data_IF_484162859909
#
_entry.id   IF_484162859909
#
_cell.length_a   1.000
_cell.length_b   1.000
_cell.length_c   1.000
_cell.angle_alpha   90.00
_cell.angle_beta   90.00
_cell.angle_gamma   90.00
#
_symmetry.space_group_name_H-M   'P 1'
#
loop_
_entity.id
_entity.type
_entity.pdbx_description
1 polymer ?
#
# COMPACT_ATOMS: atom_id res chain seq x y z
N UNK A 1 12.14 -73.41 35.32
CA UNK A 1 11.03 -72.99 34.31
C UNK A 1 11.54 -71.97 34.35
N UNK A 2 12.32 -71.11 33.62
CA UNK A 2 12.25 -69.45 33.78
C UNK A 2 11.75 -69.14 32.22
N UNK A 3 10.01 -68.34 32.28
CA UNK A 3 9.83 -68.02 30.87
C UNK A 3 10.08 -66.83 30.72
N UNK A 4 11.03 -66.09 29.26
CA UNK A 4 10.74 -65.06 29.08
C UNK A 4 9.92 -64.09 28.07
N UNK A 5 9.59 -63.08 29.10
CA UNK A 5 8.95 -62.18 28.41
C UNK A 5 9.47 -61.47 27.21
N UNK A 6 9.20 -61.43 26.08
CA UNK A 6 9.15 -60.39 25.23
C UNK A 6 8.74 -59.07 25.01
N UNK A 7 8.71 -58.20 25.27
CA UNK A 7 7.99 -57.06 25.13
C UNK A 7 8.57 -56.34 23.45
N UNK A 8 7.34 -56.70 23.09
CA UNK A 8 7.33 -55.88 21.29
C UNK A 8 7.26 -54.46 21.23
N UNK A 9 8.11 -53.76 21.30
CA UNK A 9 8.12 -52.23 21.44
C UNK A 9 7.47 -52.16 19.88
N UNK A 10 6.51 -51.68 19.26
CA UNK A 10 5.83 -51.11 18.50
C UNK A 10 6.29 -49.50 18.29
N UNK A 11 7.26 -48.99 17.68
CA UNK A 11 7.33 -47.51 17.19
C UNK A 11 6.25 -47.42 16.25
N UNK A 12 5.30 -45.99 16.87
CA UNK A 12 4.51 -45.66 15.89
C UNK A 12 5.17 -44.39 14.79
N UNK A 13 5.89 -44.57 14.17
CA UNK A 13 6.49 -43.53 12.96
C UNK A 13 5.37 -42.41 12.22
N UNK A 14 5.12 -41.32 12.94
CA UNK A 14 3.76 -40.74 12.50
C UNK A 14 4.75 -39.48 11.47
N UNK A 15 3.91 -39.67 10.38
CA UNK A 15 4.52 -39.19 8.97
C UNK A 15 3.61 -38.11 9.01
N UNK A 16 4.13 -36.92 9.54
CA UNK A 16 3.69 -35.56 9.20
C UNK A 16 3.98 -35.30 8.10
N UNK A 17 2.53 -35.26 8.09
CA UNK A 17 2.37 -34.62 6.10
C UNK A 17 2.50 -33.17 6.25
N UNK A 18 3.82 -32.75 6.64
CA UNK A 18 4.03 -31.06 5.99
C UNK A 18 4.20 -31.23 4.19
N UNK A 19 2.54 -30.91 4.01
CA UNK A 19 2.79 -30.35 2.52
C UNK A 19 3.70 -29.27 1.99
N UNK A 20 4.66 -29.62 1.47
CA UNK A 20 5.65 -28.26 0.90
C UNK A 20 5.07 -27.39 0.91
N UNK A 21 4.70 -25.97 1.21
CA UNK A 21 4.15 -25.06 0.14
C UNK A 21 5.12 -24.43 -0.79
N UNK A 22 4.43 -24.33 -1.76
CA UNK A 22 5.19 -24.31 -2.91
C UNK A 22 6.06 -23.18 -2.94
N UNK A 23 7.09 -23.29 -3.52
CA UNK A 23 8.05 -21.83 -3.64
C UNK A 23 8.22 -20.83 -4.51
N UNK A 24 8.29 -19.93 -4.64
CA UNK A 24 7.77 -19.05 -6.11
C UNK A 24 6.64 -18.81 -6.33
N UNK A 25 6.75 -17.79 -7.22
CA UNK A 25 5.37 -17.70 -7.84
C UNK A 25 4.06 -18.01 -8.57
N UNK A 26 3.05 -18.12 -8.62
CA UNK A 26 1.95 -18.88 -9.12
C UNK A 26 2.74 -18.61 -10.48
N UNK A 27 2.27 -20.08 -11.20
CA UNK A 27 2.54 -20.19 -12.76
C UNK A 27 1.56 -19.41 -13.77
N UNK A 28 2.35 -18.83 -14.75
CA UNK A 28 1.12 -17.71 -15.26
C UNK A 28 1.12 -16.41 -14.85
N UNK A 29 1.32 -16.28 -13.78
CA UNK A 29 0.93 -14.33 -13.58
C UNK A 29 1.63 -13.70 -14.37
N UNK A 30 1.75 -12.57 -14.51
CA UNK A 30 2.55 -11.28 -14.45
C UNK A 30 3.18 -11.14 -14.14
N UNK A 31 5.05 -10.57 -14.61
CA UNK A 31 5.81 -9.92 -13.64
C UNK A 31 5.19 -8.88 -13.10
N UNK A 32 5.99 -8.01 -12.11
CA UNK A 32 5.71 -6.57 -11.65
C UNK A 32 7.07 -5.97 -12.55
N UNK A 33 7.19 -4.72 -12.70
CA UNK A 33 8.50 -3.78 -13.50
C UNK A 33 8.87 -2.83 -12.65
N UNK A 34 9.61 -3.36 -11.69
CA UNK A 34 10.08 -2.14 -10.32
C UNK A 34 10.71 -0.91 -11.11
N UNK A 35 11.58 -1.01 -12.83
CA UNK A 35 12.02 0.09 -13.07
C UNK A 35 10.86 0.82 -13.50
N UNK A 36 9.73 0.65 -14.04
CA UNK A 36 8.80 1.35 -14.68
C UNK A 36 7.83 2.38 -13.80
N UNK A 37 7.78 1.12 -12.24
CA UNK A 37 7.30 2.17 -11.22
C UNK A 37 7.91 3.12 -10.16
N UNK A 38 9.37 3.01 -10.41
CA UNK A 38 10.65 4.04 -10.36
C UNK A 38 10.62 5.40 -11.34
N UNK A 39 10.59 5.38 -12.77
CA UNK A 39 10.14 6.30 -13.58
C UNK A 39 8.56 7.00 -13.60
N UNK A 40 7.45 5.86 -12.81
CA UNK A 40 6.41 6.61 -12.40
C UNK A 40 6.74 7.97 -11.30
N UNK A 41 7.73 7.37 -10.08
CA UNK A 41 8.00 8.43 -9.04
C UNK A 41 8.76 9.30 -10.05
N UNK A 42 9.64 9.47 -10.62
CA UNK A 42 10.30 10.42 -11.43
C UNK A 42 9.56 11.49 -11.53
N UNK A 43 8.47 10.75 -12.75
CA UNK A 43 7.24 11.89 -13.09
C UNK A 43 6.29 12.32 -12.98
N UNK A 44 6.29 11.79 -11.13
CA UNK A 44 5.32 12.29 -10.31
C UNK A 44 5.80 13.99 -9.60
N UNK A 45 6.94 13.40 -9.34
CA UNK A 45 7.99 14.27 -8.48
C UNK A 45 8.58 15.25 -9.18
N UNK A 46 8.13 15.31 -11.33
CA UNK A 46 8.41 16.13 -11.97
C UNK A 46 7.22 17.70 -12.35
N UNK A 47 6.49 16.88 -11.77
CA UNK A 47 5.03 17.63 -11.39
C UNK A 47 5.23 18.94 -10.61
N UNK A 48 6.01 18.58 -9.24
CA UNK A 48 6.04 19.47 -8.32
C UNK A 48 5.29 18.85 -6.95
N UNK A 49 5.48 19.65 -5.99
CA UNK A 49 4.81 18.95 -4.94
C UNK A 49 3.16 19.11 -4.76
N UNK A 50 2.67 17.76 -4.80
CA UNK A 50 1.06 17.43 -4.63
C UNK A 50 0.32 18.03 -3.70
N UNK A 51 0.55 18.83 -3.44
CA UNK A 51 -0.03 19.71 -1.97
C UNK A 51 -1.67 19.96 -2.61
N UNK A 52 -2.87 19.61 -2.06
CA UNK A 52 -4.09 20.03 -2.44
C UNK A 52 -4.18 21.98 -2.69
N UNK A 53 -4.74 21.74 -4.07
CA UNK A 53 -4.76 23.16 -4.89
C UNK A 53 -3.67 23.74 -5.07
N UNK A 54 -2.09 23.34 -5.64
CA UNK A 54 -1.39 23.70 -6.08
C UNK A 54 -1.12 23.35 -7.53
N UNK A 55 -0.70 23.60 -8.41
CA UNK A 55 -0.46 23.18 -10.01
C UNK A 55 0.35 21.72 -10.11
N UNK A 56 1.28 21.48 -9.05
CA UNK A 56 1.71 20.22 -8.99
C UNK A 56 0.45 19.17 -8.52
N UNK A 57 -0.44 19.55 -8.04
CA UNK A 57 -1.48 18.45 -7.87
C UNK A 57 -2.86 18.69 -8.45
N UNK A 58 -3.02 19.87 -9.57
CA UNK A 58 -3.72 19.74 -10.65
C UNK A 58 -2.78 19.10 -11.99
N UNK A 59 -1.80 18.95 -11.54
CA UNK A 59 -0.86 18.29 -13.43
C UNK A 59 -1.04 16.93 -12.97
N UNK A 60 -0.80 16.71 -11.48
CA UNK A 60 -0.78 14.67 -11.02
C UNK A 60 -2.19 14.20 -11.47
N UNK A 61 -2.93 14.97 -10.81
CA UNK A 61 -4.45 14.40 -11.12
C UNK A 61 -5.10 14.09 -12.61
N UNK A 62 -4.54 14.96 -13.45
CA UNK A 62 -5.07 15.04 -14.89
C UNK A 62 -4.66 14.03 -15.48
N UNK A 63 -2.94 14.51 -15.34
CA UNK A 63 -2.35 12.81 -15.76
C UNK A 63 -3.23 11.64 -15.35
N UNK A 64 -2.65 11.72 -13.98
CA UNK A 64 -3.32 10.13 -13.46
C UNK A 64 -4.87 9.45 -14.11
N UNK A 65 -6.05 10.93 -13.71
CA UNK A 65 -6.62 10.08 -14.57
C UNK A 65 -6.67 9.91 -16.08
N UNK A 66 -5.99 10.21 -17.04
CA UNK A 66 -6.10 10.08 -18.64
C UNK A 66 -5.27 8.88 -18.48
N UNK A 67 -4.57 8.73 -17.31
CA UNK A 67 -3.44 7.47 -17.40
C UNK A 67 -4.50 5.96 -16.96
N UNK A 68 -5.22 6.40 -16.09
CA UNK A 68 -6.32 5.28 -15.55
C UNK A 68 -7.31 5.24 -16.27
N UNK A 69 -7.82 5.97 -17.13
CA UNK A 69 -8.87 5.93 -18.23
C UNK A 69 -8.49 5.09 -19.19
N UNK A 70 -6.81 4.77 -19.36
CA UNK A 70 -6.71 4.37 -20.55
C UNK A 70 -6.44 2.50 -20.26
N UNK A 71 -6.07 2.30 -18.74
CA UNK A 71 -6.21 1.36 -18.37
C UNK A 71 -7.32 0.25 -17.91
N UNK A 72 -8.04 0.84 -17.13
CA UNK A 72 -8.80 0.40 -16.36
C UNK A 72 -10.51 0.61 -16.93
N UNK A 73 -11.51 -0.60 -16.45
CA UNK A 73 -12.96 -0.58 -17.13
C UNK A 73 -13.61 0.73 -16.70
N UNK A 74 -13.41 1.09 -15.50
CA UNK A 74 -14.23 2.05 -14.96
C UNK A 74 -13.14 2.90 -14.06
N UNK A 75 -13.41 4.08 -13.70
CA UNK A 75 -12.82 5.00 -13.26
C UNK A 75 -13.82 6.33 -12.93
N UNK A 76 -13.42 6.61 -11.22
CA UNK A 76 -14.46 7.18 -10.66
C UNK A 76 -13.86 8.46 -9.82
N UNK A 77 -13.64 9.79 -10.40
CA UNK A 77 -13.20 11.03 -9.56
C UNK A 77 -14.17 11.54 -8.71
N UNK A 78 -13.93 11.27 -6.96
CA UNK A 78 -14.61 11.28 -6.20
C UNK A 78 -14.32 13.09 -5.60
N UNK A 79 -14.34 13.59 -5.94
CA UNK A 79 -14.40 15.34 -5.17
C UNK A 79 -15.08 15.93 -4.24
N UNK A 80 -14.62 16.31 -3.45
CA UNK A 80 -15.37 16.98 -1.93
C UNK A 80 -14.25 18.29 -1.46
N UNK A 81 -15.19 18.91 -0.50
CA UNK A 81 -14.59 20.19 -0.01
C UNK A 81 -14.17 19.51 1.59
N UNK A 82 -13.25 19.93 1.77
CA UNK A 82 -12.72 19.89 3.24
C UNK A 82 -12.29 21.07 3.58
N UNK A 83 -12.64 21.01 4.94
CA UNK A 83 -12.55 22.52 5.83
C UNK A 83 -11.39 22.22 7.11
N UNK A 84 -10.18 22.73 7.06
CA UNK A 84 -9.11 22.85 8.04
C UNK A 84 -9.29 23.00 9.20
N UNK A 85 -8.61 22.51 10.12
CA UNK A 85 -8.81 22.98 11.64
C UNK A 85 -8.38 24.72 11.32
N UNK A 86 -8.01 25.23 10.96
CA UNK A 86 -7.50 26.69 10.19
C UNK A 86 -8.64 27.29 9.59
N UNK A 87 -9.27 26.88 9.11
CA UNK A 87 -10.18 27.44 8.07
C UNK A 87 -10.24 27.47 6.83
N UNK A 88 -9.47 26.89 6.34
CA UNK A 88 -9.12 26.96 5.20
C UNK A 88 -9.80 25.94 4.11
N UNK A 89 -10.35 26.06 2.96
CA UNK A 89 -11.02 25.02 2.36
C UNK A 89 -10.51 24.69 1.04
N UNK A 90 -9.83 23.24 1.59
CA UNK A 90 -9.40 22.44 0.49
C UNK A 90 -10.48 21.73 0.25
N UNK A 91 -10.09 21.59 -1.67
CA UNK A 91 -10.95 20.50 -2.61
C UNK A 91 -10.13 19.36 -3.00
N UNK A 92 -10.75 18.84 -2.32
CA UNK A 92 -9.98 17.17 -2.44
C UNK A 92 -10.40 16.02 -3.72
N UNK A 93 -9.68 14.96 -4.15
CA UNK A 93 -10.42 14.39 -4.92
C UNK A 93 -9.61 12.84 -5.22
N UNK A 94 -10.57 11.93 -4.08
CA UNK A 94 -9.99 10.38 -4.71
C UNK A 94 -10.26 10.04 -5.95
N UNK A 95 -9.69 9.38 -6.08
CA UNK A 95 -9.70 8.35 -7.43
C UNK A 95 -9.91 6.96 -7.36
N UNK A 96 -10.37 6.60 -7.80
CA UNK A 96 -11.07 5.12 -7.70
C UNK A 96 -11.15 4.27 -9.33
N UNK A 97 -10.04 3.14 -9.40
CA UNK A 97 -10.31 2.59 -10.28
C UNK A 97 -10.65 1.38 -10.14
N UNK A 98 -11.53 0.48 -11.03
CA UNK A 98 -12.20 -0.52 -10.79
C UNK A 98 -11.87 -1.82 -12.29
N UNK A 99 -11.44 -2.74 -11.80
CA UNK A 99 -10.90 -4.06 -12.65
C UNK A 99 -11.73 -4.92 -11.96
N UNK A 100 -13.18 -5.42 -13.47
CA UNK A 100 -13.99 -6.59 -13.17
C UNK A 100 -14.97 -5.75 -12.12
N UNK A 101 -15.46 -4.89 -12.25
CA UNK A 101 -16.45 -4.21 -11.54
C UNK A 101 -17.32 -5.27 -11.38
N UNK A 102 -18.24 -6.21 -11.94
CA UNK A 102 -18.81 -7.14 -11.68
C UNK A 102 -18.93 -8.21 -10.89
N UNK A 103 -17.47 -8.18 -10.39
CA UNK A 103 -16.58 -9.60 -9.75
C UNK A 103 -17.71 -9.45 -8.23
N UNK A 104 -18.44 -10.18 -7.65
CA UNK A 104 -18.95 -10.14 -6.37
C UNK A 104 -17.67 -10.36 -5.06
N UNK A 105 -16.66 -10.94 -5.39
CA UNK A 105 -15.55 -10.76 -4.56
C UNK A 105 -14.20 -9.51 -4.86
N UNK A 106 -13.56 -8.54 -4.36
CA UNK A 106 -12.74 -7.74 -4.39
C UNK A 106 -12.31 -7.33 -3.81
N UNK A 107 -10.62 -6.76 -4.01
CA UNK A 107 -9.77 -6.36 -2.79
C UNK A 107 -9.62 -4.71 -3.14
N UNK A 108 -9.35 -4.30 -2.44
CA UNK A 108 -9.02 -2.92 -1.96
C UNK A 108 -6.98 -2.87 -1.92
N UNK A 109 -6.91 -2.06 -2.96
CA UNK A 109 -5.09 -1.38 -2.96
C UNK A 109 -5.15 -0.04 -3.11
N UNK A 110 -4.72 0.59 -1.52
CA UNK A 110 -4.57 2.19 -1.69
C UNK A 110 -3.32 2.13 -1.39
N UNK A 111 -2.96 3.72 -2.05
CA UNK A 111 -2.12 4.56 -1.77
C UNK A 111 -2.53 6.20 -1.68
N UNK A 112 -2.15 7.14 -0.71
CA UNK A 112 -1.90 8.56 -0.92
C UNK A 112 -1.21 9.15 -2.27
N UNK A 113 -1.95 10.08 -2.52
CA UNK A 113 -1.25 10.72 -3.79
C UNK A 113 -0.89 11.97 -3.75
N UNK A 114 -1.29 12.74 -2.96
CA UNK A 114 -0.82 14.19 -1.99
C UNK A 114 0.59 14.34 -1.71
N UNK A 115 1.24 15.28 -1.55
CA UNK A 115 2.42 15.24 -0.25
C UNK A 115 2.21 16.41 0.57
N UNK A 116 3.27 16.47 1.78
CA UNK A 116 3.17 17.34 2.95
C UNK A 116 3.50 18.70 2.40
N UNK A 117 2.28 19.82 3.26
CA UNK A 117 3.09 20.93 2.48
C UNK A 117 4.23 22.08 3.13
N UNK A 118 5.17 21.01 4.07
CA UNK A 118 6.02 21.45 4.72
C UNK A 118 7.15 20.60 5.28
N UNK A 119 8.31 20.25 4.85
CA UNK A 119 9.54 19.79 5.35
C UNK A 119 9.85 19.84 7.02
N UNK A 120 8.62 19.67 7.67
CA UNK A 120 8.34 19.66 9.18
C UNK A 120 9.34 18.79 9.82
N UNK A 121 9.97 17.70 9.41
CA UNK A 121 11.18 16.98 10.05
C UNK A 121 12.82 17.43 9.68
N UNK A 122 12.44 18.41 8.91
CA UNK A 122 13.61 19.14 8.42
C UNK A 122 15.14 19.29 9.47
N UNK A 123 16.11 19.02 9.32
CA UNK A 123 17.11 19.38 10.91
C UNK A 123 17.24 20.65 10.81
N UNK A 124 17.34 21.11 9.44
CA UNK A 124 17.47 23.16 9.03
C UNK A 124 16.23 23.32 9.34
N UNK A 125 16.18 24.54 10.31
CA UNK A 125 14.69 25.39 10.27
C UNK A 125 14.73 26.62 8.95
N UNK A 126 15.35 26.69 8.58
CA UNK A 126 15.24 27.26 6.83
C UNK A 126 14.59 26.45 6.02
N UNK A 127 14.37 24.71 5.88
CA UNK A 127 14.31 23.99 5.31
C UNK A 127 12.71 24.12 5.54
N UNK A 128 12.27 23.74 6.83
CA UNK A 128 10.89 23.19 7.08
C UNK A 128 9.73 24.07 6.68
N UNK A 129 10.01 25.13 6.33
CA UNK A 129 9.08 25.70 4.98
C UNK A 129 9.06 25.39 3.85
N UNK A 130 9.98 24.97 3.47
CA UNK A 130 9.63 23.82 2.11
C UNK A 130 8.88 22.69 2.00
N UNK A 131 7.85 22.89 0.65
CA UNK A 131 7.09 21.59 0.68
C UNK A 131 7.86 20.31 0.51
N UNK A 132 7.90 19.08 0.84
CA UNK A 132 7.88 17.83 0.42
C UNK A 132 7.83 17.46 -0.92
N UNK A 133 8.95 17.03 -1.62
CA UNK A 133 8.81 16.59 -3.09
C UNK A 133 7.97 15.32 -2.95
N UNK A 134 8.09 14.31 -2.05
CA UNK A 134 7.37 13.08 -1.80
C UNK A 134 6.98 12.35 -2.81
N UNK A 135 8.75 11.92 -3.14
CA UNK A 135 9.43 10.41 -3.71
C UNK A 135 8.69 9.50 -3.34
N UNK A 136 9.04 8.84 -1.78
CA UNK A 136 8.68 7.75 -1.33
C UNK A 136 7.08 8.27 -1.09
N UNK A 137 7.01 8.89 0.27
CA UNK A 137 6.20 9.59 0.99
C UNK A 137 5.03 9.89 -0.39
N UNK A 138 3.85 9.14 -0.46
CA UNK A 138 2.53 9.51 -1.47
C UNK A 138 3.09 8.91 -2.92
N UNK A 139 4.43 9.03 -3.25
CA UNK A 139 4.89 8.63 -4.52
C UNK A 139 4.96 7.55 -4.73
N UNK A 140 5.74 6.81 -3.94
CA UNK A 140 5.93 5.12 -4.09
C UNK A 140 5.14 4.58 -4.20
N UNK A 141 3.72 4.35 -3.30
CA UNK A 141 2.79 3.57 -3.09
C UNK A 141 1.82 3.86 -4.71
N UNK A 142 2.01 4.74 -5.32
CA UNK A 142 0.89 5.41 -5.85
C UNK A 142 1.46 4.72 -7.14
N UNK A 143 2.74 4.87 -7.84
CA UNK A 143 3.41 4.57 -8.55
C UNK A 143 3.43 3.21 -8.80
N UNK A 144 3.40 2.36 -7.46
CA UNK A 144 3.09 0.89 -7.90
C UNK A 144 1.97 0.41 -8.46
N UNK A 145 0.57 1.18 -6.97
CA UNK A 145 -0.88 0.87 -7.87
C UNK A 145 -0.72 1.30 -9.20
N UNK A 146 -0.19 2.51 -10.05
CA UNK A 146 -0.17 2.28 -11.35
C UNK A 146 0.25 1.92 -12.40
N UNK A 147 1.08 1.20 -11.95
CA UNK A 147 1.53 0.06 -12.67
C UNK A 147 1.10 -1.44 -12.82
N UNK A 148 0.85 -1.40 -11.34
CA UNK A 148 -0.09 -2.64 -11.47
C UNK A 148 -1.55 -2.42 -11.99
N UNK A 149 -2.42 -1.15 -12.33
CA UNK A 149 -3.22 -1.05 -13.56
C UNK A 149 -2.50 -1.24 -14.78
N UNK A 150 -1.60 -1.02 -15.08
CA UNK A 150 -1.06 -1.60 -16.44
C UNK A 150 -0.89 -2.88 -16.46
N UNK A 151 -0.48 -3.58 -15.65
CA UNK A 151 -0.46 -5.21 -15.83
C UNK A 151 -1.97 -5.74 -15.50
N UNK A 152 -2.98 -5.20 -14.95
CA UNK A 152 -4.31 -5.57 -14.89
C UNK A 152 -4.90 -5.24 -16.12
N UNK A 153 -4.40 -4.40 -17.21
CA UNK A 153 -4.89 -4.37 -18.37
C UNK A 153 -4.42 -4.83 -19.44
N UNK A 154 -3.37 -5.29 -19.40
CA UNK A 154 -3.28 -7.08 -20.23
C UNK A 154 -3.50 -8.18 -19.96
N UNK A 155 -3.35 -8.51 -18.41
CA UNK A 155 -3.72 -9.45 -17.71
C UNK A 155 -4.75 -9.46 -17.01
N UNK A 156 -5.80 -9.57 -17.14
CA UNK A 156 -7.13 -9.37 -16.30
C UNK A 156 -7.06 -10.28 -14.67
N UNK A 157 -7.31 -9.54 -13.43
CA UNK A 157 -7.46 -9.88 -12.52
C UNK A 157 -8.27 -11.27 -12.28
N UNK A 158 -8.14 -12.60 -11.90
CA UNK A 158 -9.46 -13.23 -11.12
C UNK A 158 -10.67 -13.01 -10.18
N UNK A 159 -10.64 -11.74 -9.83
CA UNK A 159 -11.32 -11.31 -8.85
C UNK A 159 -11.43 -10.18 -9.23
N UNK A 160 -12.63 -9.14 -8.12
CA UNK A 160 -12.41 -7.42 -8.31
C UNK A 160 -11.23 -7.13 -7.54
N UNK A 161 -10.63 -5.77 -8.33
CA UNK A 161 -9.61 -5.06 -7.87
C UNK A 161 -10.20 -3.69 -8.16
N UNK A 162 -10.45 -2.76 -7.17
CA UNK A 162 -10.37 -1.80 -6.38
C UNK A 162 -8.43 -0.83 -6.15
N UNK A 163 -8.29 -0.30 -6.85
CA UNK A 163 -7.18 0.23 -6.99
C UNK A 163 -7.55 2.32 -6.66
N UNK A 164 -7.80 2.44 -5.19
CA UNK A 164 -7.97 3.79 -4.64
C UNK A 164 -6.51 4.68 -4.37
N UNK A 165 -6.46 6.04 -4.73
CA UNK A 165 -5.82 6.91 -4.63
C UNK A 165 -6.30 7.80 -3.55
N UNK A 166 -6.09 7.97 -2.51
CA UNK A 166 -6.06 9.07 -1.36
C UNK A 166 -5.85 10.25 -1.37
N UNK A 167 -6.32 11.08 -1.17
CA UNK A 167 -6.01 12.67 -1.29
C UNK A 167 -6.19 13.03 0.10
N UNK A 168 -5.25 14.32 0.35
CA UNK A 168 -5.40 14.73 1.79
C UNK A 168 -5.03 13.72 2.97
N UNK A 169 -4.25 12.81 2.64
CA UNK A 169 -3.59 12.10 3.57
C UNK A 169 -2.78 12.75 4.31
N UNK A 170 -1.22 13.68 3.65
CA UNK A 170 -0.65 13.91 4.75
C UNK A 170 -0.54 15.89 4.54
N UNK A 171 -1.60 16.21 4.45
CA UNK A 171 -2.11 17.73 4.56
C UNK A 171 -1.34 18.13 5.83
N UNK A 172 -1.94 17.71 7.11
CA UNK A 172 -1.48 17.91 8.51
C UNK A 172 -1.70 19.72 9.05
N UNK A 173 -0.58 19.98 9.92
CA UNK A 173 0.28 19.78 10.65
C UNK A 173 -0.91 18.75 11.50
N UNK A 174 -2.29 19.24 12.09
CA UNK A 174 -2.69 18.75 12.95
C UNK A 174 -3.43 17.00 12.44
N UNK A 175 -3.41 16.34 13.28
CA UNK A 175 -3.82 14.90 13.12
C UNK A 175 -5.31 15.26 12.75
N UNK A 176 -6.14 15.83 12.94
CA UNK A 176 -7.23 16.35 12.24
C UNK A 176 -7.46 16.41 10.73
N UNK A 177 -6.60 16.99 10.35
CA UNK A 177 -6.07 17.69 8.84
C UNK A 177 -5.15 16.33 8.42
N UNK A 178 -5.07 14.99 8.28
CA UNK A 178 -4.49 14.25 7.85
C UNK A 178 -5.44 13.01 7.30
N UNK A 179 -5.20 11.81 6.96
CA UNK A 179 -5.79 11.09 6.13
C UNK A 179 -7.49 11.23 5.85
N UNK A 180 -7.87 12.57 5.10
CA UNK A 180 -9.18 13.04 4.65
C UNK A 180 -9.87 12.58 3.74
N UNK A 181 -8.94 11.83 2.78
CA UNK A 181 -9.54 10.62 1.84
C UNK A 181 -9.67 9.33 2.14
N UNK A 182 -9.04 8.99 2.96
CA UNK A 182 -9.24 7.39 3.68
C UNK A 182 -10.51 7.42 4.27
N UNK A 183 -10.41 8.77 5.48
CA UNK A 183 -12.21 8.98 6.05
C UNK A 183 -13.32 9.28 5.34
N UNK A 184 -13.15 10.02 4.29
CA UNK A 184 -14.23 10.17 3.20
C UNK A 184 -14.58 8.58 2.68
N UNK A 185 -13.78 7.92 2.05
CA UNK A 185 -13.89 6.71 1.17
C UNK A 185 -14.72 5.30 2.87
N UNK A 186 -14.10 5.79 3.74
CA UNK A 186 -14.19 5.18 4.46
C UNK A 186 -15.94 5.25 5.44
N UNK A 187 -16.45 6.47 4.77
CA UNK A 187 -17.77 6.92 5.64
C UNK A 187 -19.14 6.28 4.50
N UNK A 188 -18.20 6.32 2.89
CA UNK A 188 -19.22 5.31 2.19
C UNK A 188 -19.11 3.92 1.97
N UNK A 189 -17.96 3.60 2.74
CA UNK A 189 -18.13 2.29 3.15
C UNK A 189 -20.10 1.26 3.37
N UNK A 190 -20.57 2.22 4.41
CA UNK A 190 -21.47 1.68 4.76
C UNK A 190 -22.66 1.49 3.96
N UNK A 191 -22.56 2.26 2.56
CA UNK A 191 -23.59 2.72 1.61
C UNK A 191 -23.57 1.72 0.76
N UNK A 192 -21.95 1.20 0.53
CA UNK A 192 -21.91 -0.36 -0.71
C UNK A 192 -22.72 -1.26 -0.23
N UNK A 193 -23.11 -2.23 -1.80
CA UNK A 193 -23.85 -3.45 -1.53
C UNK A 193 -23.00 -4.26 -1.01
N UNK A 194 -23.12 -5.42 -0.42
CA UNK A 194 -22.51 -6.83 -0.47
C UNK A 194 -21.41 -6.92 -1.62
N UNK A 195 -21.91 -6.83 -2.60
CA UNK A 195 -20.97 -7.01 -3.94
C UNK A 195 -20.08 -6.09 -4.02
N UNK A 196 -19.91 -4.84 -3.77
CA UNK A 196 -19.34 -3.89 -3.93
C UNK A 196 -18.16 -3.69 -2.99
N UNK A 197 -18.56 -4.22 -1.84
CA UNK A 197 -17.51 -3.38 -0.57
C UNK A 197 -16.53 -4.65 -0.57
N UNK A 198 -15.46 -4.18 -0.80
CA UNK A 198 -13.85 -5.23 -0.54
C UNK A 198 -13.98 -6.06 0.54
N UNK A 199 -13.35 -7.01 0.14
CA UNK A 199 -13.44 -8.13 1.29
C UNK A 199 -12.31 -7.69 2.74
N UNK A 200 -11.14 -7.16 2.17
CA UNK A 200 -10.32 -6.40 2.55
C UNK A 200 -9.24 -4.87 2.09
N UNK A 201 -8.42 -4.93 3.04
CA UNK A 201 -7.44 -3.27 2.17
C UNK A 201 -6.27 -3.93 2.17
N UNK A 202 -5.02 -3.14 1.34
CA UNK A 202 -3.81 -3.04 1.55
C UNK A 202 -3.31 -1.86 1.22
N UNK A 203 -3.08 -0.94 2.06
CA UNK A 203 -2.75 0.37 1.90
C UNK A 203 -0.76 0.19 1.49
N UNK A 204 -0.63 1.00 0.90
CA UNK A 204 0.99 1.26 0.40
C UNK A 204 1.47 2.34 0.97
N UNK A 205 2.08 2.40 1.56
CA UNK A 205 2.87 4.11 2.30
C UNK A 205 4.47 3.22 2.31
N UNK A 206 5.44 4.97 1.51
CA UNK A 206 6.35 4.66 1.48
C UNK A 206 7.54 3.52 1.51
N UNK A 207 6.97 2.81 0.54
CA UNK A 207 7.28 1.84 -0.56
C UNK A 207 8.83 1.32 -1.14
N UNK A 208 9.50 2.64 -0.89
CA UNK A 208 10.33 2.43 -1.81
C UNK A 208 12.02 2.88 -0.99
N UNK A 209 12.23 2.53 -0.17
CA UNK A 209 13.17 2.65 0.83
C UNK A 209 14.55 1.80 0.11
N UNK A 210 15.71 2.59 0.01
CA UNK A 210 16.80 1.17 -0.58
C UNK A 210 17.08 0.58 0.00
N UNK A 211 16.88 0.50 1.51
CA UNK A 211 17.11 -0.51 2.63
C UNK A 211 15.89 -0.93 2.99
N UNK A 212 15.43 -1.58 2.50
CA UNK A 212 13.44 -1.75 3.29
C UNK A 212 13.49 -2.88 3.90
N UNK A 213 12.56 -2.39 5.17
CA UNK A 213 12.38 -3.35 6.09
C UNK A 213 10.63 -3.27 6.63
N UNK A 214 9.94 -4.01 5.98
CA UNK A 214 8.30 -4.05 5.99
C UNK A 214 8.29 -4.84 7.35
N UNK A 215 8.12 -4.43 9.25
CA UNK A 215 7.67 -4.87 9.87
C UNK A 215 6.45 -4.96 9.91
N UNK A 216 5.67 -6.20 10.43
CA UNK A 216 4.43 -5.70 10.30
C UNK A 216 3.42 -4.70 11.47
N UNK A 217 3.23 -3.67 11.00
CA UNK A 217 2.68 -2.82 11.68
C UNK A 217 1.52 -2.99 12.45
N UNK A 218 1.41 -1.87 13.91
CA UNK A 218 0.86 -2.62 15.16
C UNK A 218 -0.57 -2.36 15.55
N UNK A 219 -1.07 -1.68 14.72
CA UNK A 219 -2.94 -1.47 14.61
C UNK A 219 -2.99 -2.59 13.82
N UNK A 220 -2.83 -2.48 12.31
CA UNK A 220 -2.48 -3.67 11.21
C UNK A 220 -2.55 -5.03 12.03
N UNK A 221 -1.65 -5.93 13.13
CA UNK A 221 -1.62 -6.56 13.92
C UNK A 221 -2.47 -6.47 14.67
N UNK A 222 -3.05 -5.29 14.73
CA UNK A 222 -4.57 -5.37 15.92
C UNK A 222 -5.77 -5.60 15.68
N UNK A 223 -6.09 -5.25 13.72
CA UNK A 223 -7.56 -5.06 13.62
C UNK A 223 -7.29 -5.65 12.09
N UNK A 224 -6.35 -6.13 11.70
CA UNK A 224 -5.77 -7.31 10.61
C UNK A 224 -5.43 -8.11 10.30
N UNK A 225 -5.40 -9.31 11.05
CA UNK A 225 -4.23 -9.87 11.37
C UNK A 225 -4.45 -11.29 10.32
N UNK A 226 -5.65 -11.48 10.09
CA UNK A 226 -5.88 -12.20 9.16
C UNK A 226 -5.34 -11.60 7.78
N UNK A 227 -5.57 -10.69 7.54
CA UNK A 227 -4.69 -10.02 5.97
C UNK A 227 -3.33 -10.16 6.39
N UNK A 228 -2.60 -9.62 7.79
CA UNK A 228 -1.40 -9.94 7.69
C UNK A 228 -0.61 -11.20 7.16
N UNK A 229 -1.38 -11.85 8.06
CA UNK A 229 -0.86 -13.27 7.83
C UNK A 229 -1.05 -13.75 6.39
N UNK A 230 -1.73 -12.89 5.20
CA UNK A 230 -2.00 -13.54 3.96
C UNK A 230 -1.14 -12.86 3.23
N UNK A 231 -0.50 -11.49 3.38
CA UNK A 231 0.64 -10.28 2.79
C UNK A 231 1.73 -10.91 2.93
N UNK A 232 1.86 -11.46 4.29
CA UNK A 232 3.50 -11.93 4.93
C UNK A 232 4.15 -13.25 4.84
N UNK A 233 3.03 -14.23 4.48
CA UNK A 233 3.46 -15.40 4.14
C UNK A 233 3.76 -15.47 2.44
N UNK A 234 3.01 -14.52 2.00
CA UNK A 234 2.86 -13.94 0.20
C UNK A 234 4.69 -14.04 -0.43
N UNK A 235 4.53 -12.89 0.77
CA UNK A 235 6.12 -12.62 0.71
C UNK A 235 7.06 -13.30 0.85
N UNK A 236 7.17 -14.03 1.81
CA UNK A 236 7.67 -15.40 2.42
C UNK A 236 8.19 -16.56 1.18
N UNK A 237 6.42 -17.09 0.51
CA UNK A 237 6.44 -17.77 -0.47
C UNK A 237 7.19 -17.63 -1.68
N UNK A 238 7.59 -15.86 -2.12
CA UNK A 238 8.05 -15.03 -3.00
C UNK A 238 10.11 -15.06 -2.36
N UNK A 239 10.09 -15.37 -1.57
CA UNK A 239 11.78 -14.86 -0.91
C UNK A 239 11.96 -14.22 -0.20
N UNK A 240 11.50 -13.38 -0.13
CA UNK A 240 11.09 -11.91 1.12
C UNK A 240 11.12 -11.54 2.35
N UNK A 241 11.18 -12.48 3.17
CA UNK A 241 11.42 -12.94 4.15
C UNK A 241 12.06 -11.71 4.66
N UNK A 242 13.25 -11.91 4.62
CA UNK A 242 14.23 -10.21 5.39
C UNK A 242 13.44 -9.26 4.89
N UNK A 243 13.29 -9.04 3.89
CA UNK A 243 12.47 -7.50 3.35
C UNK A 243 10.91 -7.23 4.33
N UNK A 244 10.37 -8.25 4.21
CA UNK A 244 9.16 -8.69 5.40
C UNK A 244 9.05 -9.48 6.50
N UNK A 245 9.79 -9.38 7.65
CA UNK A 245 10.06 -10.19 9.04
C UNK A 245 8.59 -9.96 9.67
N UNK A 246 8.04 -11.13 10.18
CA UNK A 246 7.21 -11.59 10.91
C UNK A 246 7.10 -11.03 12.17
N UNK A 247 8.12 -9.97 12.51
CA UNK A 247 7.73 -9.20 13.70
C UNK A 247 7.22 -8.01 13.64
N UNK A 248 6.23 -7.80 15.06
CA UNK A 248 5.24 -6.40 15.00
C UNK A 248 6.50 -5.53 15.31
N UNK A 249 6.59 -4.23 14.21
CA UNK A 249 6.57 -3.05 14.72
C UNK A 249 6.28 -2.02 14.96
N UNK A 250 6.83 -0.69 14.85
CA UNK A 250 6.04 0.11 15.93
C UNK A 250 4.09 0.40 15.43
N UNK A 251 3.34 1.78 15.72
CA UNK A 251 1.88 1.31 15.69
C UNK A 251 1.80 2.95 15.05
N UNK A 252 1.67 3.09 13.51
CA UNK A 252 1.60 4.13 13.02
C UNK A 252 -0.02 4.51 12.78
N UNK A 253 -0.22 5.93 12.82
CA UNK A 253 -1.73 6.39 12.17
C UNK A 253 -1.55 6.36 11.02
N UNK A 254 -2.40 5.72 10.61
CA UNK A 254 -2.22 6.11 8.25
C UNK A 254 -3.59 5.79 8.20
N UNK A 255 -3.68 6.26 6.66
CA UNK A 255 -5.23 5.70 5.91
C UNK A 255 -5.58 4.36 6.41
N UNK A 256 -5.11 3.40 6.28
CA UNK A 256 -5.86 1.98 7.19
C UNK A 256 -6.62 1.66 8.55
N UNK A 257 -6.37 3.10 9.22
CA UNK A 257 -6.84 3.20 10.61
C UNK A 257 -8.66 3.58 10.32
N UNK A 258 -8.82 4.75 9.36
CA UNK A 258 -10.58 4.97 9.34
C UNK A 258 -10.84 3.97 8.90
N UNK A 259 -10.23 2.98 7.88
CA UNK A 259 -10.83 2.09 6.96
C UNK A 259 -11.53 0.66 8.26
N UNK A 260 -9.94 0.53 8.91
CA UNK A 260 -10.63 -0.19 10.24
C UNK A 260 -11.09 -0.07 10.97
N UNK A 261 -11.92 1.03 11.45
CA UNK A 261 -12.80 1.68 12.02
C UNK A 261 -13.92 1.19 11.38
N UNK A 262 -14.60 1.29 10.49
CA UNK A 262 -15.34 1.21 9.29
C UNK A 262 -15.75 -0.40 8.94
N UNK A 263 -15.05 -1.09 9.75
CA UNK A 263 -14.60 -2.38 9.71
C UNK A 263 -14.45 -3.10 8.16
N UNK A 264 -13.60 -2.68 7.66
CA UNK A 264 -12.53 -3.04 6.56
C UNK A 264 -11.42 -3.32 7.09
N UNK A 265 -10.87 -4.43 7.12
CA UNK A 265 -10.03 -4.93 7.50
C UNK A 265 -8.91 -4.73 6.62
N UNK A 266 -7.82 -3.51 7.12
CA UNK A 266 -6.96 -3.10 6.24
C UNK A 266 -5.45 -2.95 6.39
N UNK A 267 -4.73 -3.96 6.09
CA UNK A 267 -3.06 -3.74 6.13
C UNK A 267 -2.66 -2.79 5.89
N UNK A 268 -1.42 -1.80 6.43
CA UNK A 268 -0.17 -1.29 6.19
C UNK A 268 0.80 -1.86 5.96
N UNK A 269 1.38 -1.67 4.72
CA UNK A 269 2.86 -2.01 4.85
C UNK A 269 3.40 -1.00 4.21
N UNK A 270 4.69 -0.55 5.19
CA UNK A 270 5.34 0.61 5.12
C UNK A 270 6.38 0.31 6.00
N UNK A 271 7.53 1.19 5.35
CA UNK A 271 8.94 1.30 5.58
C UNK A 271 8.88 2.66 6.74
N UNK A 272 9.04 2.73 7.86
CA UNK A 272 8.92 3.80 8.53
C UNK A 272 10.57 4.12 9.13
N UNK A 273 11.40 3.66 8.25
CA UNK A 273 13.12 3.75 8.85
C UNK A 273 13.45 4.06 7.11
N UNK A 274 12.85 5.29 6.38
CA UNK A 274 13.41 5.60 5.18
C UNK A 274 14.42 6.94 5.63
N UNK A 275 15.78 5.83 5.16
CA UNK A 275 17.31 6.75 4.78
C UNK A 275 17.43 5.88 6.35
N UNK A 276 17.61 5.15 6.92
CA UNK A 276 17.98 4.45 8.07
C UNK A 276 17.05 4.59 9.29
N UNK A 277 17.82 4.41 10.18
CA UNK A 277 16.79 4.04 11.74
C UNK A 277 16.54 5.09 12.33
N UNK A 278 17.13 6.70 11.76
CA UNK A 278 16.54 7.94 12.32
C UNK A 278 15.12 8.64 11.22
N UNK A 279 15.14 8.05 10.30
CA UNK A 279 14.09 8.27 9.27
C UNK A 279 14.49 9.36 8.79
N UNK A 280 15.66 9.71 8.34
CA UNK A 280 16.68 11.01 7.89
C UNK A 280 15.95 11.85 6.25
N UNK A 281 14.97 11.30 5.79
CA UNK A 281 14.29 11.76 4.62
C UNK A 281 13.06 11.95 4.58
N UNK A 282 12.23 11.31 5.59
CA UNK A 282 10.87 11.38 6.13
C UNK A 282 10.36 13.06 5.84
N UNK A 283 9.46 13.73 5.53
CA UNK A 283 8.80 15.22 5.63
C UNK A 283 10.15 15.71 5.65
N UNK A 284 11.05 15.77 4.66
CA UNK A 284 12.21 16.75 4.09
C UNK A 284 11.76 16.88 2.96
N UNK A 285 13.10 17.77 2.27
CA UNK A 285 13.14 17.91 0.96
C UNK A 285 14.30 17.12 0.68
N UNK A 286 14.80 15.93 1.16
CA UNK A 286 15.43 14.94 0.90
C UNK A 286 14.55 13.70 0.40
N UNK A 287 13.36 13.42 0.29
CA UNK A 287 12.34 12.48 0.41
C UNK A 287 12.52 12.56 -1.70
N UNK A 288 13.54 12.74 -2.74
CA UNK A 288 13.58 12.99 -3.76
C UNK A 288 13.80 11.23 -4.52
N UNK A 289 13.76 11.41 -5.96
CA UNK A 289 13.35 10.09 -6.21
C UNK A 289 15.11 9.00 -6.20
N UNK A 290 15.85 10.00 -6.30
CA UNK A 290 16.88 9.18 -6.08
C UNK A 290 17.31 8.44 -4.90
N UNK A 291 16.43 8.62 -3.71
CA UNK A 291 16.24 7.68 -2.41
C UNK A 291 15.22 6.76 -2.40
N UNK A 292 14.87 6.51 -3.35
CA UNK A 292 13.43 5.56 -3.50
C UNK A 292 14.16 4.42 -4.66
N UNK A 293 14.59 3.18 -4.63
CA UNK A 293 14.44 1.80 -5.23
C UNK A 293 14.00 1.71 -5.86
N UNK A 294 14.13 1.23 -7.38
CA UNK A 294 13.28 0.72 -8.02
C UNK A 294 13.21 -1.24 -7.90
N UNK A 295 14.13 -2.04 -7.48
CA UNK A 295 14.51 -2.91 -7.19
C UNK A 295 13.34 -2.94 -5.34
N UNK A 296 13.01 -2.66 -4.31
CA UNK A 296 12.33 -2.25 -3.46
C UNK A 296 11.01 -2.21 -3.81
N UNK A 297 10.58 -1.30 -5.31
CA UNK A 297 9.32 -0.77 -5.53
C UNK A 297 8.93 -2.51 -6.23
N UNK A 298 9.84 -3.25 -7.29
CA UNK A 298 9.47 -4.24 -7.35
C UNK A 298 8.92 -5.46 -6.20
N UNK A 299 10.29 -5.87 -5.61
CA UNK A 299 9.63 -5.99 -4.57
C UNK A 299 8.13 -6.49 -3.37
N UNK A 300 7.80 -5.14 -3.43
CA UNK A 300 6.82 -4.68 -3.19
C UNK A 300 5.61 -5.11 -4.38
N UNK A 301 5.73 -4.37 -5.18
CA UNK A 301 4.65 -4.70 -6.47
C UNK A 301 4.55 -6.73 -6.81
N UNK A 302 6.12 -7.48 -6.62
CA UNK A 302 5.88 -8.76 -6.42
C UNK A 302 4.87 -9.36 -5.72
N UNK A 303 4.65 -9.02 -4.47
CA UNK A 303 4.25 -9.08 -3.53
C UNK A 303 2.59 -9.05 -3.82
N UNK A 304 2.32 -7.73 -4.41
CA UNK A 304 0.86 -7.90 -4.24
C UNK A 304 0.08 -8.00 -5.84
N UNK A 305 1.23 -8.26 -6.95
CA UNK A 305 0.81 -8.91 -8.21
C UNK A 305 0.61 -10.66 -7.51
N UNK A 306 1.24 -11.10 -6.93
CA UNK A 306 1.06 -12.75 -6.36
C UNK A 306 -0.16 -12.52 -5.82
N UNK A 307 -0.47 -11.68 -4.85
CA UNK A 307 -1.64 -11.42 -3.84
C UNK A 307 -2.33 -11.54 -4.85
N UNK A 308 -3.04 -10.75 -5.75
CA UNK A 308 -3.51 -10.62 -6.90
C UNK A 308 -4.00 -11.89 -7.55
N UNK A 309 -3.41 -12.24 -8.21
CA UNK A 309 -3.35 -13.34 -9.61
C UNK A 309 -3.63 -14.44 -8.17
N UNK A 310 -3.04 -14.91 -7.33
CA UNK A 310 -3.51 -16.14 -6.10
C UNK A 310 -4.83 -16.29 -6.06
N UNK A 311 -5.81 -15.25 -6.15
CA UNK A 311 -7.40 -15.02 -6.25
C UNK A 311 -7.74 -14.17 -4.51
N UNK A 312 -6.90 -13.67 -3.86
CA UNK A 312 -6.90 -12.56 -2.68
C UNK A 312 -6.94 -13.07 -1.54
#
# INVERSE_FOLDING_TARGET
MRSSLSYLTTVLVIAGCGGDIPQGPIPGRPSFEGQQAHDLVELQVSFGPRIPGTVGHDRQLRWMLARLDSFAPEVIADTFTYVTTYSDSLTLVNVLARYRPEAERRLLLLAHWDTRPRADQAKDPAQQELPVPGANDGGSGTAVLLELARIMSDALPPLGIDLLFVDGEDYGPEAADMFIGARRYADQLSFLSPGERPMYGVLLDMVGDADPSFPIEGYSAQHALPVVQKVWRTAARLGYSNVFPESVGIRLSDDHIPLNEAGLQTVDIIDFTYGGSDNIYWHTPEDIPSNVSATTLEIVGEVITELIYSGG
#
